data_IF_339155744795
#
_entry.id   IF_339155744795
#
_cell.length_a   1.000
_cell.length_b   1.000
_cell.length_c   1.000
_cell.angle_alpha   90.00
_cell.angle_beta   90.00
_cell.angle_gamma   90.00
#
_symmetry.space_group_name_H-M   'P 1'
#
loop_
_entity.id
_entity.type
_entity.pdbx_description
1 polymer ?
#
# COMPACT_ATOMS: atom_id res chain seq x y z
N UNK A 1 -14.48 3.76 20.14
CA UNK A 1 -13.62 5.13 18.93
C UNK A 1 -12.80 5.79 20.06
N UNK A 2 -13.31 6.45 20.46
CA UNK A 2 -12.50 7.22 21.36
C UNK A 2 -11.05 6.72 21.69
N UNK A 3 -11.16 5.57 22.62
CA UNK A 3 -9.35 5.01 22.78
C UNK A 3 -8.79 4.68 21.67
N UNK A 4 -9.12 4.48 19.99
CA UNK A 4 -8.44 4.55 19.22
C UNK A 4 -8.27 5.65 18.22
N UNK A 5 -8.48 6.33 18.51
CA UNK A 5 -8.22 7.47 18.30
C UNK A 5 -7.33 8.42 19.04
N UNK A 6 -7.53 8.04 20.36
CA UNK A 6 -6.14 8.66 21.69
C UNK A 6 -5.21 8.10 20.84
N UNK A 7 -5.33 6.68 20.93
CA UNK A 7 -3.66 5.96 20.73
C UNK A 7 -3.06 6.32 19.32
N UNK A 8 -4.26 6.45 18.36
CA UNK A 8 -3.62 6.93 16.89
C UNK A 8 -3.12 8.15 16.74
N UNK A 9 -3.36 9.27 17.52
CA UNK A 9 -3.03 10.23 17.95
C UNK A 9 -1.97 10.67 18.92
N UNK A 10 -1.79 9.79 19.95
CA UNK A 10 -0.46 9.42 20.47
C UNK A 10 0.69 8.91 20.01
N UNK A 11 0.81 8.64 19.31
CA UNK A 11 1.48 7.54 18.12
C UNK A 11 1.12 7.93 16.18
N UNK A 12 1.17 8.67 15.82
CA UNK A 12 0.98 9.30 14.48
C UNK A 12 2.29 8.12 13.66
N UNK A 13 3.26 8.14 14.39
CA UNK A 13 4.43 7.43 13.76
C UNK A 13 3.90 6.25 13.27
N UNK A 14 2.86 5.29 13.99
CA UNK A 14 2.53 4.04 13.49
C UNK A 14 1.22 3.45 12.70
N UNK A 15 1.04 5.05 12.03
CA UNK A 15 -0.20 5.41 10.95
C UNK A 15 1.26 4.82 9.55
N UNK A 16 2.26 5.88 9.12
CA UNK A 16 3.34 4.91 8.17
C UNK A 16 3.56 2.90 8.64
N UNK A 17 3.84 2.53 9.35
CA UNK A 17 3.94 1.07 9.62
C UNK A 17 2.58 0.37 9.36
N UNK A 18 1.63 0.82 9.53
CA UNK A 18 0.30 0.43 9.00
C UNK A 18 -0.05 1.06 7.55
N UNK A 19 0.26 1.84 7.19
CA UNK A 19 -0.10 2.08 5.50
C UNK A 19 1.20 1.07 5.09
N UNK A 20 2.32 0.82 5.06
CA UNK A 20 3.24 -0.05 4.72
C UNK A 20 2.75 -1.51 4.84
N UNK A 21 2.15 -2.01 5.80
CA UNK A 21 1.59 -3.50 5.95
C UNK A 21 0.55 -3.46 5.15
N UNK A 22 -0.64 -2.25 4.95
CA UNK A 22 -1.51 -2.57 4.19
C UNK A 22 -1.09 -2.71 2.54
N UNK A 23 0.03 -1.51 2.15
CA UNK A 23 0.79 -1.88 0.82
C UNK A 23 1.22 -3.26 0.50
N UNK A 24 1.85 -3.54 1.81
CA UNK A 24 2.33 -5.31 1.46
C UNK A 24 1.47 -6.19 1.44
N UNK A 25 0.49 -5.91 2.15
CA UNK A 25 -0.68 -6.98 1.83
C UNK A 25 -1.22 -7.18 0.16
N UNK A 26 -1.44 -6.11 -0.38
CA UNK A 26 -1.96 -5.89 -1.49
C UNK A 26 -1.27 -6.47 -2.48
N UNK A 27 0.74 -6.23 -2.42
CA UNK A 27 1.82 -7.10 -2.70
C UNK A 27 1.75 -8.45 -3.28
N UNK A 28 1.13 -8.93 -2.04
CA UNK A 28 0.96 -10.93 -1.94
C UNK A 28 -0.31 -10.83 -2.76
N UNK A 29 -0.83 -10.03 -2.37
CA UNK A 29 -2.51 -10.43 -3.54
C UNK A 29 -2.01 -10.26 -4.89
N UNK A 30 -1.26 -9.43 -5.53
CA UNK A 30 -0.72 -9.03 -6.49
C UNK A 30 0.26 -10.25 -7.08
N UNK A 31 0.87 -10.95 -5.98
CA UNK A 31 1.88 -12.06 -6.12
C UNK A 31 1.18 -13.47 -6.29
N UNK A 32 0.04 -13.35 -5.69
CA UNK A 32 -0.91 -14.40 -5.70
C UNK A 32 -2.09 -14.71 -6.62
N UNK A 33 -2.23 -13.33 -7.39
CA UNK A 33 -3.24 -13.41 -8.18
C UNK A 33 -4.72 -13.15 -7.86
N UNK A 34 -4.65 -12.91 -6.64
CA UNK A 34 -6.17 -12.52 -6.03
C UNK A 34 -7.15 -11.51 -6.81
N UNK A 35 -8.38 -12.00 -7.28
CA UNK A 35 -8.77 -11.47 -8.42
C UNK A 35 -9.04 -10.02 -7.67
N UNK A 36 -9.33 -9.62 -6.56
CA UNK A 36 -10.06 -8.63 -5.73
C UNK A 36 -9.51 -7.48 -5.65
N UNK A 37 -8.03 -7.61 -6.11
CA UNK A 37 -6.57 -6.70 -6.18
C UNK A 37 -6.47 -5.80 -7.05
N UNK A 38 -7.02 -6.85 -8.48
CA UNK A 38 -6.96 -6.35 -9.88
C UNK A 38 -8.40 -5.93 -10.14
N UNK A 39 -9.69 -6.57 -9.61
CA UNK A 39 -10.69 -6.19 -10.10
C UNK A 39 -11.69 -4.96 -10.68
N UNK A 40 -12.52 -4.86 -11.56
CA UNK A 40 -12.36 -3.84 -12.03
C UNK A 40 -13.82 -3.62 -11.65
N UNK A 41 -13.11 -2.93 -10.05
CA UNK A 41 -13.97 -1.99 -9.46
C UNK A 41 -14.81 -0.50 -10.33
N UNK A 42 -15.92 -0.11 -10.10
CA UNK A 42 -16.69 1.26 -10.56
C UNK A 42 -16.18 2.42 -9.85
N UNK A 43 -14.84 2.17 -9.33
CA UNK A 43 -13.88 3.25 -8.91
C UNK A 43 -13.32 4.38 -10.13
N UNK A 44 -12.55 5.74 -9.67
CA UNK A 44 -11.91 6.52 -10.45
C UNK A 44 -11.16 5.50 -11.38
N UNK A 45 -10.15 4.37 -10.74
CA UNK A 45 -8.98 3.97 -11.49
C UNK A 45 -9.67 2.30 -12.36
N UNK A 46 -9.54 2.68 -13.31
CA UNK A 46 -10.32 1.81 -14.43
C UNK A 46 -8.89 0.46 -14.85
N UNK A 47 -8.48 -0.28 -14.00
CA UNK A 47 -8.01 -1.34 -13.97
C UNK A 47 -8.50 -2.27 -14.65
N UNK A 48 -9.25 -2.27 -15.50
CA UNK A 48 -9.98 -3.38 -16.24
C UNK A 48 -9.38 -2.72 -17.54
N UNK A 49 -9.25 -1.60 -18.02
CA UNK A 49 -8.97 -1.07 -19.09
C UNK A 49 -7.36 -1.13 -19.70
N UNK A 50 -6.34 -0.88 -18.26
CA UNK A 50 -5.32 -1.07 -18.31
C UNK A 50 -4.95 -2.79 -18.30
N UNK A 51 -5.76 -3.72 -17.71
CA UNK A 51 -5.59 -4.81 -18.04
C UNK A 51 -5.58 -5.73 -19.51
N UNK A 52 -6.84 -4.82 -20.50
CA UNK A 52 -6.98 -4.93 -21.56
C UNK A 52 -6.30 -4.45 -22.57
N UNK A 53 -5.44 -3.78 -22.19
CA UNK A 53 -4.53 -3.15 -23.20
C UNK A 53 -3.24 -3.42 -22.91
N UNK A 54 -2.69 -4.15 -21.84
CA UNK A 54 -1.39 -4.45 -21.66
C UNK A 54 -0.77 -5.94 -20.38
N UNK A 55 -2.29 -6.71 -20.16
CA UNK A 55 -2.68 -8.00 -19.94
C UNK A 55 -2.31 -7.88 -18.46
N UNK A 56 -2.87 -8.92 -17.78
CA UNK A 56 -3.29 -8.77 -16.53
C UNK A 56 -1.48 -9.17 -15.76
N UNK A 57 -0.85 -9.51 -16.28
CA UNK A 57 0.66 -10.22 -15.64
C UNK A 57 1.23 -8.73 -15.71
N UNK A 58 1.60 -7.68 -16.99
CA UNK A 58 2.32 -7.04 -16.81
C UNK A 58 1.54 -5.47 -16.11
N UNK A 59 0.65 -5.57 -15.84
CA UNK A 59 -0.48 -4.98 -15.01
C UNK A 59 -0.05 -4.98 -13.31
N UNK A 60 0.00 -6.40 -13.04
CA UNK A 60 0.01 -6.97 -11.67
C UNK A 60 1.52 -6.24 -11.43
N UNK A 61 2.17 -6.46 -12.25
CA UNK A 61 3.86 -6.00 -11.69
C UNK A 61 3.82 -4.93 -11.91
N UNK A 62 3.32 -3.87 -12.37
CA UNK A 62 3.34 -2.49 -12.57
C UNK A 62 2.81 -2.09 -10.94
N UNK A 63 1.71 -2.42 -10.97
CA UNK A 63 1.26 -2.16 -9.80
C UNK A 63 1.44 -2.44 -8.74
N UNK A 64 2.36 -3.56 -8.75
CA UNK A 64 3.23 -4.08 -7.45
C UNK A 64 4.24 -3.02 -7.13
N UNK A 65 5.17 -2.39 -8.29
CA UNK A 65 5.71 -1.76 -8.18
C UNK A 65 5.36 -0.25 -7.51
N UNK A 66 4.34 0.18 -7.93
CA UNK A 66 3.80 1.39 -7.25
C UNK A 66 3.35 1.08 -5.68
N UNK A 67 2.57 0.10 -5.54
CA UNK A 67 2.60 -0.74 -4.30
C UNK A 67 4.56 -0.06 -3.17
N UNK A 68 4.99 -1.15 -3.89
CA UNK A 68 6.75 -1.02 -3.27
C UNK A 68 6.83 0.53 -3.09
N UNK A 69 6.64 1.57 -4.07
CA UNK A 69 7.00 2.85 -3.73
C UNK A 69 6.13 2.91 -2.87
N UNK A 70 5.06 3.18 -2.74
CA UNK A 70 4.68 3.62 -1.34
C UNK A 70 5.07 3.18 0.32
N UNK A 71 5.41 1.58 -0.10
CA UNK A 71 6.31 0.67 1.50
C UNK A 71 7.55 1.69 1.57
N UNK A 72 8.14 2.51 0.44
CA UNK A 72 9.08 3.03 0.25
C UNK A 72 8.96 4.40 1.11
N UNK A 73 8.14 4.72 0.65
CA UNK A 73 7.41 6.22 1.50
C UNK A 73 7.01 5.89 2.75
N UNK A 74 6.70 5.13 2.95
CA UNK A 74 6.10 4.98 4.56
C UNK A 74 7.05 5.10 5.40
N UNK A 75 7.81 3.83 5.34
CA UNK A 75 8.90 3.49 5.93
C UNK A 75 9.99 4.51 5.99
N UNK A 76 9.88 5.58 4.71
CA UNK A 76 10.87 6.45 4.95
C UNK A 76 10.20 7.79 6.17
N UNK A 77 8.76 7.58 5.80
CA UNK A 77 8.11 8.65 7.07
C UNK A 77 8.35 8.18 8.31
N UNK A 78 8.49 6.84 8.55
CA UNK A 78 8.53 6.26 9.83
C UNK A 78 9.96 6.26 10.48
N UNK A 79 10.95 6.50 9.89
CA UNK A 79 12.35 6.74 10.25
C UNK A 79 12.39 8.09 10.42
N UNK A 80 12.23 8.96 9.50
CA UNK A 80 12.10 10.48 9.54
C UNK A 80 11.93 10.84 11.26
N UNK A 81 10.31 10.48 11.36
CA UNK A 81 9.74 10.55 12.61
C UNK A 81 10.37 9.94 13.74
N UNK A 82 11.49 8.96 13.78
CA UNK A 82 11.95 8.17 14.25
C UNK A 82 13.60 8.05 14.37
N UNK A 83 14.45 9.03 14.48
CA UNK A 83 15.86 9.00 13.96
C UNK A 83 16.74 8.76 15.01
N UNK A 84 16.04 7.97 16.20
CA UNK A 84 16.68 7.51 17.08
C UNK A 84 16.70 6.08 16.94
N UNK A 85 16.41 5.42 16.06
CA UNK A 85 16.72 3.95 15.58
C UNK A 85 17.62 3.62 14.60
N UNK A 86 18.62 4.96 14.53
CA UNK A 86 19.95 4.81 13.22
C UNK A 86 20.59 5.59 13.98
N UNK A 87 20.69 6.86 14.81
CA UNK A 87 21.84 7.48 15.24
C UNK A 87 22.49 6.34 16.37
#
# INVERSE_FOLDING_TARGET
MEQITEIMTSNPQYGYLLGAGVFLFIIIGLILDWDWVVEPGGGYFNIAYFINAFGRKTVRIVYGLIMLIGIIICLFGYFTYNPELYN
#
